data_IF_343934853875
#
_entry.id   IF_343934853875
#
_cell.length_a   1.000
_cell.length_b   1.000
_cell.length_c   1.000
_cell.angle_alpha   90.00
_cell.angle_beta   90.00
_cell.angle_gamma   90.00
#
_symmetry.space_group_name_H-M   'P 1'
#
loop_
_entity.id
_entity.type
_entity.pdbx_description
1 polymer ?
#
# COMPACT_ATOMS: atom_id res chain seq x y z
N UNK A 1 17.42 17.87 -1.73
CA UNK A 1 16.80 16.28 -1.70
C UNK A 1 17.39 15.44 -1.57
N UNK A 2 17.23 14.38 -1.37
CA UNK A 2 18.00 13.11 -1.38
C UNK A 2 17.32 12.11 -1.35
N UNK A 3 17.99 10.73 -1.92
CA UNK A 3 17.46 9.38 -2.38
C UNK A 3 18.05 8.61 -0.94
N UNK A 4 17.25 7.74 -0.92
CA UNK A 4 17.34 6.55 0.37
C UNK A 4 17.51 5.27 -0.50
N UNK A 5 18.84 4.86 -0.05
CA UNK A 5 19.05 2.89 -0.49
C UNK A 5 19.34 2.39 0.76
N UNK A 6 18.94 1.24 0.77
CA UNK A 6 18.42 0.25 1.58
C UNK A 6 19.28 -0.52 1.16
N UNK A 7 20.94 -1.09 1.71
CA UNK A 7 21.46 -2.26 0.90
C UNK A 7 22.01 -3.60 1.89
N UNK A 8 20.98 -4.68 2.05
CA UNK A 8 21.26 -6.10 2.27
C UNK A 8 20.54 -5.70 3.66
N UNK A 9 19.57 -5.22 3.87
CA UNK A 9 19.04 -4.60 5.41
C UNK A 9 18.49 -5.79 6.09
N UNK A 10 18.69 -6.34 7.16
CA UNK A 10 18.42 -7.20 7.76
C UNK A 10 18.09 -6.84 9.65
N UNK A 11 16.84 -7.11 9.83
CA UNK A 11 16.53 -7.17 11.24
C UNK A 11 15.95 -7.76 12.09
N UNK A 12 16.47 -8.16 13.02
CA UNK A 12 16.72 -9.74 13.95
C UNK A 12 16.07 -9.07 15.59
N UNK A 13 15.02 -9.52 16.07
CA UNK A 13 15.31 -9.87 17.71
C UNK A 13 15.03 -11.09 17.94
N UNK A 14 16.67 -11.94 18.81
CA UNK A 14 16.59 -13.22 19.31
C UNK A 14 16.20 -13.47 17.63
N UNK A 15 15.31 -14.75 17.90
CA UNK A 15 14.75 -15.90 17.07
C UNK A 15 14.18 -15.16 15.81
N UNK A 16 13.81 -13.93 16.01
CA UNK A 16 12.77 -13.10 15.19
C UNK A 16 13.14 -12.32 14.39
N UNK A 17 13.12 -12.39 12.88
CA UNK A 17 13.41 -11.62 11.78
C UNK A 17 12.46 -10.74 11.20
N UNK A 18 12.37 -9.72 11.33
CA UNK A 18 11.23 -8.99 10.67
C UNK A 18 11.54 -8.48 9.65
N UNK A 19 12.63 -8.43 9.31
CA UNK A 19 12.97 -7.44 8.08
C UNK A 19 14.46 -8.51 7.36
N UNK A 20 14.07 -9.20 6.58
CA UNK A 20 15.10 -9.88 5.36
C UNK A 20 16.08 -9.52 4.76
N UNK A 21 16.99 -8.94 4.54
CA UNK A 21 18.10 -8.89 3.40
C UNK A 21 16.97 -8.06 2.27
N UNK A 22 16.66 -6.96 2.65
CA UNK A 22 15.81 -6.03 1.84
C UNK A 22 16.77 -5.03 1.01
N UNK A 23 17.10 -5.04 0.08
CA UNK A 23 17.96 -4.14 -0.89
C UNK A 23 16.97 -3.12 -1.42
N UNK A 24 16.76 -1.73 -1.39
CA UNK A 24 15.85 -0.70 -2.08
C UNK A 24 16.90 0.40 -2.22
N UNK A 25 16.31 1.13 -3.59
CA UNK A 25 16.43 2.07 -3.78
C UNK A 25 15.06 3.12 -4.17
N UNK A 26 15.24 4.33 -3.71
CA UNK A 26 14.23 5.62 -3.26
C UNK A 26 14.80 6.53 -4.08
N UNK A 27 14.05 7.05 -5.10
CA UNK A 27 14.54 7.89 -5.90
C UNK A 27 14.81 8.80 -5.15
N UNK A 28 15.88 10.35 -5.56
CA UNK A 28 14.84 11.64 -4.91
C UNK A 28 13.51 11.95 -5.75
N UNK A 29 13.20 12.96 -4.61
CA UNK A 29 12.00 13.22 -4.89
C UNK A 29 10.36 12.26 -5.33
N UNK A 30 10.93 10.51 -5.04
CA UNK A 30 10.06 9.81 -5.33
C UNK A 30 9.36 9.72 -3.98
N UNK A 31 7.67 9.16 -4.29
CA UNK A 31 6.63 9.10 -3.06
C UNK A 31 6.71 7.53 -3.50
N UNK A 32 7.50 6.38 -2.08
CA UNK A 32 7.30 5.11 -2.47
C UNK A 32 6.66 4.40 -1.33
N UNK A 33 5.81 3.84 -1.52
CA UNK A 33 4.50 2.67 -0.66
C UNK A 33 4.92 1.56 -0.03
N UNK A 34 5.42 1.09 0.95
CA UNK A 34 5.45 0.27 1.66
C UNK A 34 4.19 -0.25 2.00
N UNK A 35 3.60 -1.37 1.21
CA UNK A 35 2.79 -1.88 1.23
C UNK A 35 2.90 -3.24 1.96
N UNK A 36 1.98 -3.80 2.61
CA UNK A 36 1.40 -5.30 2.60
C UNK A 36 0.77 -5.74 4.08
N UNK A 37 0.33 -7.01 4.40
CA UNK A 37 0.03 -6.70 5.81
C UNK A 37 0.60 -6.77 7.43
N UNK A 38 -0.41 -6.41 8.03
CA UNK A 38 0.08 -6.57 9.71
C UNK A 38 1.40 -7.40 9.72
N UNK A 39 2.46 -6.89 10.63
CA UNK A 39 3.67 -7.52 10.88
C UNK A 39 4.77 -7.91 10.17
N UNK A 40 4.66 -7.87 8.63
CA UNK A 40 5.34 -7.96 7.47
C UNK A 40 6.83 -7.03 7.45
N UNK A 41 7.07 -6.26 8.30
CA UNK A 41 8.18 -5.51 8.11
C UNK A 41 8.45 -3.61 8.25
N UNK A 42 6.94 -3.56 7.52
CA UNK A 42 6.74 -2.18 6.98
C UNK A 42 7.77 -0.87 7.82
N UNK A 43 6.79 -1.05 8.82
CA UNK A 43 6.95 0.15 10.39
C UNK A 43 8.21 -0.36 10.82
N UNK A 44 9.19 -1.20 10.82
CA UNK A 44 10.39 -1.82 11.42
C UNK A 44 11.05 -1.51 10.25
N UNK A 45 11.20 -1.60 8.79
CA UNK A 45 12.18 -0.93 8.15
C UNK A 45 12.04 0.61 7.81
N UNK A 46 10.76 1.01 8.03
CA UNK A 46 11.10 2.63 8.03
C UNK A 46 11.50 3.41 9.53
N UNK A 47 11.04 2.51 10.60
CA UNK A 47 12.29 2.89 11.76
C UNK A 47 13.46 2.82 11.79
N UNK A 48 13.92 1.72 10.93
CA UNK A 48 15.79 1.75 10.11
C UNK A 48 16.05 2.93 9.84
N UNK A 49 15.05 3.70 9.06
CA UNK A 49 15.35 5.37 8.01
C UNK A 49 15.55 6.13 8.70
N UNK A 50 14.94 5.86 10.07
CA UNK A 50 14.89 7.02 10.76
C UNK A 50 15.47 7.16 11.41
N UNK A 51 16.06 5.82 11.85
CA UNK A 51 17.48 6.03 13.16
C UNK A 51 16.63 5.83 14.65
N UNK A 52 15.16 5.22 14.58
CA UNK A 52 14.33 4.63 15.60
C UNK A 52 15.04 3.15 16.35
N UNK A 53 15.55 2.60 15.27
CA UNK A 53 15.86 1.40 14.82
C UNK A 53 17.31 1.06 14.53
N UNK A 54 18.18 0.44 15.06
CA UNK A 54 19.66 -0.35 14.33
C UNK A 54 19.39 -1.14 13.61
N UNK A 55 19.66 -1.13 12.16
CA UNK A 55 19.63 -2.52 11.54
C UNK A 55 20.81 -3.73 11.99
N UNK A 56 20.28 -4.85 12.08
CA UNK A 56 21.22 -5.83 12.74
C UNK A 56 22.18 -6.07 12.03
N UNK A 57 21.75 -5.93 10.21
CA UNK A 57 22.83 -6.19 9.29
C UNK A 57 22.34 -5.25 8.02
N UNK A 58 23.52 -4.64 7.05
CA UNK A 58 22.92 -3.75 6.25
C UNK A 58 24.04 -2.56 6.25
N UNK A 59 23.65 -1.76 5.56
CA UNK A 59 23.68 -0.50 5.35
C UNK A 59 22.29 0.41 5.01
N UNK A 60 22.51 1.58 5.07
CA UNK A 60 21.25 2.91 5.34
C UNK A 60 21.93 4.07 4.26
N UNK A 61 21.44 4.39 3.42
CA UNK A 61 22.14 5.85 3.39
C UNK A 61 21.03 6.54 3.00
N UNK A 62 21.17 7.93 2.80
CA UNK A 62 20.24 9.79 2.77
C UNK A 62 21.67 10.12 1.81
N UNK A 63 21.30 10.04 0.45
CA UNK A 63 21.82 10.73 0.19
C UNK A 63 23.29 9.85 -0.73
N UNK A 64 24.21 10.54 -0.37
CA UNK A 64 25.54 9.64 -0.55
C UNK A 64 26.14 9.18 0.85
N UNK A 65 25.13 9.55 2.18
CA UNK A 65 25.83 9.75 3.24
C UNK A 65 25.23 8.02 4.16
N UNK A 66 26.17 7.32 4.59
CA UNK A 66 25.88 6.41 5.32
C UNK A 66 25.27 7.10 6.85
N UNK A 67 24.25 6.58 7.25
CA UNK A 67 23.62 7.19 8.23
C UNK A 67 23.42 6.17 9.32
N UNK A 68 23.86 4.35 9.74
CA UNK A 68 23.80 3.87 10.41
C UNK A 68 23.98 4.44 11.89
N UNK A 69 24.66 4.87 11.75
CA UNK A 69 25.44 5.66 13.23
C UNK A 69 24.86 6.85 13.48
N UNK A 70 24.25 7.78 12.92
CA UNK A 70 24.00 8.91 13.01
C UNK A 70 22.91 8.65 14.04
N UNK A 71 22.37 9.62 15.01
CA UNK A 71 21.40 9.74 15.62
C UNK A 71 19.95 10.36 14.88
N UNK A 72 18.82 9.72 15.31
CA UNK A 72 17.53 10.22 14.24
C UNK A 72 17.49 11.75 13.94
N UNK A 73 18.13 12.53 15.06
CA UNK A 73 17.61 14.37 15.29
C UNK A 73 18.90 14.52 14.06
N UNK A 74 20.13 13.94 13.98
CA UNK A 74 20.98 14.06 12.59
C UNK A 74 20.77 13.74 11.06
N UNK A 75 19.85 13.01 11.27
CA UNK A 75 19.55 12.13 9.71
C UNK A 75 18.70 13.07 9.01
N UNK A 76 18.17 14.29 9.22
CA UNK A 76 17.42 15.27 8.72
C UNK A 76 16.05 14.81 7.71
N UNK A 77 15.42 13.49 8.68
CA UNK A 77 14.08 12.91 8.24
C UNK A 77 13.01 13.79 8.97
N UNK A 78 11.96 13.99 8.57
CA UNK A 78 11.12 14.04 9.20
C UNK A 78 9.82 13.34 9.40
N UNK A 79 9.15 12.86 10.73
CA UNK A 79 8.38 11.98 10.78
C UNK A 79 7.03 11.82 11.01
N UNK A 80 6.17 11.64 10.54
CA UNK A 80 4.84 11.42 11.25
C UNK A 80 4.15 10.38 11.27
N UNK A 81 3.86 10.03 12.76
CA UNK A 81 3.21 8.90 13.51
C UNK A 81 2.08 8.50 13.23
N UNK A 82 1.74 7.56 13.50
CA UNK A 82 -0.01 6.89 13.13
C UNK A 82 -0.52 7.81 14.05
N UNK A 83 -0.53 7.79 15.56
CA UNK A 83 -1.07 8.59 16.75
C UNK A 83 -1.02 10.25 16.63
N UNK A 84 -0.50 10.53 15.12
CA UNK A 84 -0.13 12.43 14.98
C UNK A 84 1.32 12.20 15.99
N UNK A 85 1.55 11.84 17.18
CA UNK A 85 2.93 12.41 18.09
C UNK A 85 2.48 13.67 18.77
N UNK A 86 1.24 14.38 18.20
CA UNK A 86 1.36 15.87 19.36
C UNK A 86 1.42 15.87 20.28
N UNK A 87 1.67 17.11 20.90
CA UNK A 87 2.22 17.41 22.44
C UNK A 87 1.05 17.83 22.78
N UNK A 88 0.23 17.35 23.71
CA UNK A 88 -1.28 17.35 24.06
C UNK A 88 -1.38 19.12 24.74
N UNK A 89 -0.19 19.49 25.52
CA UNK A 89 -0.02 20.67 26.99
C UNK A 89 0.44 21.84 26.02
N UNK A 90 0.68 21.52 24.38
CA UNK A 90 0.79 23.09 23.58
C UNK A 90 0.03 23.50 22.87
N UNK A 91 0.02 24.52 22.18
CA UNK A 91 -1.20 24.94 21.18
C UNK A 91 -0.72 24.70 19.90
N UNK A 92 -1.30 24.86 19.23
CA UNK A 92 -1.02 23.93 16.87
C UNK A 92 0.05 25.08 16.88
N UNK A 93 0.18 26.22 17.13
CA UNK A 93 1.51 27.34 17.35
C UNK A 93 2.88 26.48 17.45
N UNK A 94 2.51 26.27 18.49
CA UNK A 94 3.33 25.63 19.32
C UNK A 94 4.18 24.33 18.75
N UNK A 95 3.30 23.40 18.59
CA UNK A 95 3.41 21.80 17.70
C UNK A 95 4.38 22.54 16.78
N UNK A 96 3.74 23.23 16.14
CA UNK A 96 4.45 23.33 14.39
C UNK A 96 5.77 24.35 14.76
N UNK A 97 6.25 24.95 15.71
CA UNK A 97 6.83 26.22 16.24
C UNK A 97 8.43 25.03 17.12
N UNK A 98 8.01 23.83 17.16
CA UNK A 98 8.56 22.88 18.27
C UNK A 98 9.89 23.10 17.09
N UNK A 99 9.66 22.00 16.32
CA UNK A 99 11.10 22.11 15.44
C UNK A 99 12.24 22.77 15.81
N UNK A 100 11.74 24.17 14.83
CA UNK A 100 12.19 25.51 14.76
C UNK A 100 13.16 25.82 16.16
N UNK A 101 12.93 25.30 17.31
CA UNK A 101 13.74 25.83 18.10
C UNK A 101 14.71 24.76 18.38
N UNK A 102 13.96 23.65 18.15
CA UNK A 102 15.21 22.27 18.67
C UNK A 102 16.53 22.54 17.51
N UNK A 103 16.40 22.85 16.18
CA UNK A 103 17.13 23.67 15.28
C UNK A 103 18.00 24.54 15.71
N UNK A 104 17.47 25.46 16.47
CA UNK A 104 18.25 26.41 16.72
C UNK A 104 17.48 27.79 15.66
N UNK A 105 16.42 27.91 14.89
CA UNK A 105 15.97 28.57 13.95
C UNK A 105 16.00 29.73 15.04
N UNK A 106 16.67 31.24 14.36
CA UNK A 106 16.30 32.65 14.89
C UNK A 106 14.76 32.77 14.95
N UNK A 107 14.38 33.46 16.41
CA UNK A 107 13.02 33.48 17.09
C UNK A 107 12.31 34.07 15.76
N UNK A 108 12.86 35.57 15.28
CA UNK A 108 12.75 36.49 14.50
C UNK A 108 11.81 35.50 13.25
N UNK A 109 12.47 34.36 12.52
CA UNK A 109 11.76 33.94 11.54
C UNK A 109 10.60 32.73 11.84
N UNK A 110 10.48 32.58 13.53
CA UNK A 110 9.43 31.50 13.58
C UNK A 110 7.81 31.51 13.16
N UNK A 111 7.48 33.27 13.15
CA UNK A 111 6.18 33.61 13.05
C UNK A 111 5.72 33.29 11.89
N UNK A 112 6.67 33.78 10.70
CA UNK A 112 6.64 33.95 9.26
C UNK A 112 6.43 32.40 8.83
N UNK A 113 7.61 31.39 8.77
CA UNK A 113 7.50 29.73 9.08
C UNK A 113 6.45 29.14 9.32
N UNK A 114 6.08 29.29 10.51
CA UNK A 114 5.26 28.92 11.28
C UNK A 114 3.22 28.94 10.23
N UNK A 115 3.18 30.49 9.95
CA UNK A 115 2.05 30.68 8.88
C UNK A 115 2.27 30.23 7.91
N UNK A 116 3.02 30.77 7.32
CA UNK A 116 3.55 29.95 6.02
C UNK A 116 3.37 28.56 5.93
N UNK A 117 3.59 27.88 6.64
CA UNK A 117 3.45 26.17 6.98
C UNK A 117 2.09 25.84 6.96
N UNK A 118 1.28 26.47 8.03
CA UNK A 118 -0.11 26.32 8.63
C UNK A 118 -0.98 26.41 7.31
N UNK A 119 -0.99 27.20 6.51
CA UNK A 119 -1.31 27.91 5.08
C UNK A 119 -1.52 27.12 4.44
N UNK A 120 -0.49 26.17 4.21
CA UNK A 120 -0.15 24.99 3.16
C UNK A 120 -0.86 24.00 3.54
N UNK A 121 -1.29 23.84 5.10
CA UNK A 121 -2.48 22.59 5.59
C UNK A 121 -3.57 22.97 5.64
N UNK A 122 -3.64 24.39 5.67
CA UNK A 122 -5.37 25.12 5.63
C UNK A 122 -5.72 25.23 7.21
N UNK A 123 -4.77 24.85 8.44
CA UNK A 123 -4.79 25.36 9.42
C UNK A 123 -4.64 26.61 10.40
N UNK A 124 -4.34 28.06 9.42
CA UNK A 124 -3.82 28.80 10.54
C UNK A 124 -5.33 29.47 11.28
N UNK A 125 -6.09 29.64 11.19
CA UNK A 125 -7.21 29.49 12.06
C UNK A 125 -7.70 29.28 13.19
N UNK A 126 -6.53 27.83 13.14
CA UNK A 126 -6.53 26.78 14.33
C UNK A 126 -5.30 27.24 15.59
N UNK A 127 -4.55 27.90 15.13
CA UNK A 127 -2.90 27.92 16.08
C UNK A 127 -3.38 28.42 17.14
N UNK A 128 -3.94 28.69 17.32
CA UNK A 128 -4.40 29.47 19.13
C UNK A 128 -4.85 27.54 19.56
N UNK A 129 -5.73 26.61 18.86
CA UNK A 129 -6.39 25.80 19.62
C UNK A 129 -5.17 24.61 20.32
N UNK A 130 -5.80 23.87 21.06
CA UNK A 130 -5.34 22.69 21.31
C UNK A 130 -5.12 21.09 20.89
N UNK A 131 -4.56 20.55 20.69
CA UNK A 131 -4.78 19.18 19.94
C UNK A 131 -6.18 18.16 20.21
N UNK A 132 -6.78 18.31 21.79
CA UNK A 132 -7.81 18.14 22.41
C UNK A 132 -9.20 18.57 21.66
N UNK A 133 -9.23 19.65 21.01
CA UNK A 133 -9.89 20.73 20.69
C UNK A 133 -10.46 20.78 19.07
N UNK A 134 -9.59 19.62 18.32
CA UNK A 134 -9.08 19.29 16.77
C UNK A 134 -9.93 17.96 16.68
N UNK A 135 -10.69 18.00 15.00
CA UNK A 135 -10.85 17.13 14.79
C UNK A 135 -9.88 16.02 14.57
N UNK A 136 -10.11 14.44 14.28
CA UNK A 136 -9.17 13.84 13.53
C UNK A 136 -8.26 14.55 12.29
N UNK A 137 -8.71 14.82 11.51
CA UNK A 137 -8.12 15.47 10.44
C UNK A 137 -7.26 17.00 10.67
N UNK A 138 -7.72 17.37 11.37
CA UNK A 138 -7.41 18.74 11.84
C UNK A 138 -5.62 18.25 12.77
N UNK A 139 -5.72 17.12 13.84
CA UNK A 139 -4.96 16.77 14.36
C UNK A 139 -3.69 16.32 12.87
N UNK A 140 -3.93 15.42 12.31
CA UNK A 140 -3.43 15.53 11.02
C UNK A 140 -2.84 16.36 10.40
N UNK A 141 -3.29 17.30 9.83
CA UNK A 141 -2.82 18.04 9.15
C UNK A 141 -1.83 18.70 10.08
N UNK A 142 -2.29 19.36 11.60
CA UNK A 142 -0.84 19.53 12.53
C UNK A 142 0.42 18.97 12.75
N UNK A 143 0.22 17.73 12.47
CA UNK A 143 1.30 16.91 12.31
C UNK A 143 1.87 16.63 11.36
N UNK A 144 1.46 16.97 9.78
CA UNK A 144 1.92 17.40 8.62
C UNK A 144 2.70 18.82 8.96
N UNK A 145 2.24 19.36 9.17
CA UNK A 145 3.09 21.20 9.35
C UNK A 145 3.91 21.11 10.25
N UNK A 146 3.90 20.27 11.55
CA UNK A 146 4.90 19.87 12.15
C UNK A 146 5.93 19.68 11.82
N UNK A 147 5.85 18.72 10.51
CA UNK A 147 6.84 17.81 9.93
C UNK A 147 7.43 18.47 8.86
N UNK A 148 6.96 19.20 7.90
CA UNK A 148 7.38 20.41 7.22
C UNK A 148 7.71 21.30 7.42
N UNK A 149 7.05 22.00 8.33
CA UNK A 149 8.13 23.39 8.78
C UNK A 149 9.46 23.73 8.93
N UNK A 150 10.38 21.89 8.54
CA UNK A 150 11.99 22.33 8.56
C UNK A 150 12.56 21.96 7.65
N UNK A 151 11.56 21.68 6.34
CA UNK A 151 12.06 21.21 5.07
C UNK A 151 12.70 20.08 5.01
N UNK A 152 12.67 18.82 5.42
CA UNK A 152 13.24 17.93 5.90
C UNK A 152 13.84 16.90 4.31
N UNK A 153 14.90 16.55 4.04
CA UNK A 153 15.07 16.22 2.89
C UNK A 153 14.50 15.03 2.56
N UNK A 154 13.93 13.72 3.72
CA UNK A 154 13.25 12.67 3.33
C UNK A 154 12.09 12.81 4.45
N UNK A 155 10.46 12.38 4.23
CA UNK A 155 9.61 12.62 5.09
C UNK A 155 9.13 10.92 4.64
N UNK A 156 8.89 10.66 6.05
CA UNK A 156 8.52 9.27 6.42
C UNK A 156 6.92 9.62 7.43
N UNK A 157 5.82 8.31 7.09
CA UNK A 157 4.25 8.41 7.38
C UNK A 157 4.35 7.09 7.39
N UNK A 158 3.97 7.17 9.09
CA UNK A 158 3.29 5.54 9.46
C UNK A 158 1.90 5.78 9.58
N UNK A 159 1.46 5.17 8.67
CA UNK A 159 -0.46 5.06 8.65
C UNK A 159 -1.25 6.19 8.86
N UNK A 160 -0.95 7.32 8.37
CA UNK A 160 -1.01 8.22 9.06
C UNK A 160 -2.66 8.97 8.59
N UNK A 161 -2.84 7.95 7.79
CA UNK A 161 -4.27 7.80 7.20
C UNK A 161 -5.51 7.23 7.85
N UNK A 162 -5.14 6.07 8.50
CA UNK A 162 -5.01 4.99 9.46
C UNK A 162 -6.71 5.41 10.32
N UNK A 163 -6.50 6.84 11.17
CA UNK A 163 -7.64 6.97 12.27
C UNK A 163 -8.34 7.83 11.77
N UNK A 164 -8.60 7.76 10.38
CA UNK A 164 -9.41 8.77 9.58
C UNK A 164 -10.59 7.92 9.24
N UNK A 165 -12.30 8.60 9.50
CA UNK A 165 -12.86 7.91 8.44
C UNK A 165 -12.75 8.01 7.15
N UNK A 166 -14.04 7.57 6.12
CA UNK A 166 -13.61 7.05 5.19
C UNK A 166 -13.99 8.28 3.88
N UNK A 167 -14.65 9.01 4.48
CA UNK A 167 -15.09 10.49 3.73
C UNK A 167 -13.65 11.62 3.48
N UNK A 168 -13.55 11.81 4.96
CA UNK A 168 -11.93 12.66 5.48
C UNK A 168 -10.66 11.82 4.83
N UNK A 169 -10.55 10.42 4.68
CA UNK A 169 -9.34 10.08 4.25
C UNK A 169 -9.07 10.20 2.50
N UNK A 170 -10.85 9.89 1.83
CA UNK A 170 -10.42 10.43 0.31
C UNK A 170 -9.72 11.83 0.21
N UNK A 171 -10.14 13.16 0.63
CA UNK A 171 -9.82 13.85 0.96
C UNK A 171 -8.35 14.26 0.94
N UNK A 172 -7.78 13.72 2.39
CA UNK A 172 -6.58 13.50 2.80
C UNK A 172 -5.69 13.05 1.65
N UNK A 173 -6.48 12.12 0.95
CA UNK A 173 -5.16 11.34 0.37
C UNK A 173 -4.84 12.53 -0.85
N UNK A 174 -5.79 13.23 -1.45
CA UNK A 174 -5.62 14.24 -2.43
C UNK A 174 -4.82 15.24 -2.33
N UNK A 175 -4.56 15.62 -0.60
CA UNK A 175 -4.38 16.89 0.03
C UNK A 175 -2.74 16.39 -0.22
N UNK A 176 -2.51 14.95 0.58
CA UNK A 176 -1.02 14.53 0.40
C UNK A 176 -0.20 14.30 -0.90
N UNK A 177 -0.97 13.99 -1.82
CA UNK A 177 -0.75 13.95 -3.44
C UNK A 177 -0.32 15.53 -3.70
N UNK A 178 -0.93 16.45 -3.80
CA UNK A 178 -0.64 17.62 -3.91
C UNK A 178 0.75 18.58 -3.08
N UNK A 179 0.54 17.87 -1.87
CA UNK A 179 1.87 18.23 -0.86
C UNK A 179 3.15 17.79 -1.33
N UNK A 180 2.92 16.96 -1.30
CA UNK A 180 4.14 15.70 -2.21
C UNK A 180 4.84 16.62 -3.06
N UNK A 181 3.70 16.83 -4.63
CA UNK A 181 4.20 17.55 -5.50
C UNK A 181 5.03 18.74 -5.42
N UNK A 182 3.89 19.56 -4.70
CA UNK A 182 4.44 21.08 -4.41
C UNK A 182 6.23 20.98 -3.54
N UNK A 183 6.32 20.19 -2.51
CA UNK A 183 7.14 19.98 -1.20
C UNK A 183 8.52 19.39 -2.55
N UNK A 184 8.39 18.37 -3.09
CA UNK A 184 9.31 17.76 -3.61
C UNK A 184 10.16 17.16 -3.31
N UNK A 185 9.47 16.85 -2.38
CA UNK A 185 10.34 15.54 -1.00
C UNK A 185 10.08 14.31 -1.29
N UNK A 186 11.65 13.58 -1.26
CA UNK A 186 11.28 11.99 -0.97
C UNK A 186 10.52 11.69 0.00
N UNK A 187 9.56 10.87 0.00
CA UNK A 187 8.42 10.31 1.01
C UNK A 187 8.57 8.97 0.59
N UNK A 188 8.02 8.08 1.78
CA UNK A 188 8.30 6.68 2.33
C UNK A 188 6.80 6.47 3.69
N UNK A 189 6.10 6.14 2.72
CA UNK A 189 4.44 6.08 3.43
C UNK A 189 4.56 4.40 3.44
N UNK A 190 4.18 4.32 4.84
CA UNK A 190 3.78 2.51 5.25
C UNK A 190 2.39 2.89 5.29
N UNK A 191 1.57 1.95 4.77
CA UNK A 191 0.03 1.50 4.93
C UNK A 191 -0.14 0.25 4.96
N UNK A 192 -1.22 -0.15 5.31
CA UNK A 192 -2.19 -1.40 4.56
C UNK A 192 -3.53 -1.60 3.52
N UNK A 193 -3.86 -0.07 3.80
CA UNK A 193 -4.56 0.50 2.52
C UNK A 193 -4.42 0.44 1.47
N UNK A 194 -4.63 -0.48 0.54
CA UNK A 194 -4.28 -0.70 -1.42
C UNK A 194 -4.82 0.19 -2.09
N UNK A 195 -6.24 1.17 -1.60
CA UNK A 195 -5.93 2.37 -2.24
C UNK A 195 -5.53 3.04 -1.75
N UNK A 196 -4.61 3.46 -1.26
CA UNK A 196 -3.86 4.71 -0.54
C UNK A 196 -2.40 4.79 -1.24
N UNK A 197 -1.92 2.94 -1.36
CA UNK A 197 -0.90 2.90 -2.28
C UNK A 197 -0.78 2.83 -3.87
N UNK A 198 -2.20 2.39 -4.43
CA UNK A 198 -2.79 2.55 -5.61
C UNK A 198 -2.65 4.30 -6.11
N UNK A 199 -3.08 5.07 -5.22
CA UNK A 199 -3.69 6.12 -6.06
C UNK A 199 -2.46 7.70 -5.08
N UNK A 200 -1.43 7.10 -4.25
CA UNK A 200 -0.74 8.34 -3.97
C UNK A 200 0.67 7.59 -4.61
N UNK A 201 1.34 6.31 -4.89
CA UNK A 201 2.94 5.99 -4.56
C UNK A 201 3.38 6.40 -6.33
N UNK A 202 4.47 6.69 -6.39
CA UNK A 202 5.17 6.33 -7.39
C UNK A 202 5.33 5.21 -7.97
N UNK A 203 5.66 4.51 -6.67
CA UNK A 203 6.19 2.85 -6.52
C UNK A 203 5.81 2.22 -5.13
N UNK A 204 5.34 0.87 -5.11
CA UNK A 204 4.79 0.37 -4.47
C UNK A 204 5.73 -0.75 -4.10
N UNK A 205 6.08 -0.74 -3.05
CA UNK A 205 6.92 -2.24 -2.52
C UNK A 205 6.18 -2.85 -1.63
N UNK A 206 5.34 -4.30 -2.49
CA UNK A 206 4.64 -5.27 -1.65
C UNK A 206 5.71 -5.86 -0.84
N UNK A 207 5.28 -5.90 0.54
CA UNK A 207 6.10 -6.56 1.35
C UNK A 207 5.31 -7.69 2.44
N UNK A 208 5.81 -9.17 2.57
CA UNK A 208 5.67 -10.20 2.61
C UNK A 208 6.39 -10.75 3.87
N UNK A 209 6.52 -11.34 4.81
CA UNK A 209 7.23 -11.73 6.04
C UNK A 209 8.40 -11.58 6.18
N UNK A 210 8.83 -10.46 5.57
CA UNK A 210 10.03 -9.57 5.80
C UNK A 210 11.00 -8.96 4.85
N UNK A 211 9.96 -9.84 3.20
CA UNK A 211 10.67 -9.56 2.46
C UNK A 211 10.01 -8.81 1.35
N UNK A 212 10.87 -8.20 0.45
CA UNK A 212 9.81 -7.62 -0.81
C UNK A 212 9.59 -8.48 -1.88
N UNK A 213 8.44 -8.48 -2.16
CA UNK A 213 7.75 -9.73 -2.67
C UNK A 213 7.69 -8.82 -4.22
N UNK A 214 7.24 -7.63 -4.48
CA UNK A 214 7.70 -7.21 -5.60
C UNK A 214 7.16 -5.79 -5.48
N UNK A 215 8.22 -4.64 -6.21
CA UNK A 215 8.53 -3.44 -6.15
C UNK A 215 8.70 -3.06 -7.76
N UNK A 216 7.30 -2.15 -8.05
CA UNK A 216 6.84 -2.23 -9.18
C UNK A 216 5.65 0.02 -8.88
N UNK A 217 5.55 -0.09 -10.17
CA UNK A 217 4.90 1.51 -10.46
C UNK A 217 3.10 0.46 -10.06
N UNK A 218 2.25 1.18 -9.46
CA UNK A 218 0.80 0.52 -9.28
C UNK A 218 0.17 -0.22 -10.32
N UNK A 219 0.16 0.20 -11.51
CA UNK A 219 -0.29 -0.54 -12.51
C UNK A 219 0.09 -1.87 -13.09
N UNK A 220 1.41 -1.56 -12.74
CA UNK A 220 2.02 -2.98 -12.72
C UNK A 220 1.68 -4.39 -11.79
N UNK A 221 1.96 -3.51 -10.73
CA UNK A 221 1.46 -4.15 -9.62
C UNK A 221 0.39 -5.14 -9.32
N UNK A 222 -0.67 -4.33 -10.15
CA UNK A 222 -2.28 -4.91 -10.25
C UNK A 222 -2.20 -5.73 -11.05
N UNK A 223 -1.68 -5.38 -12.54
CA UNK A 223 -1.77 -6.12 -14.05
C UNK A 223 -0.88 -6.60 -14.52
N UNK A 224 0.39 -7.29 -13.38
CA UNK A 224 1.34 -8.23 -14.00
C UNK A 224 2.07 -8.30 -12.69
N UNK A 225 1.41 -8.84 -11.61
CA UNK A 225 1.80 -9.61 -10.21
C UNK A 225 2.90 -10.73 -10.30
N UNK A 226 3.94 -10.28 -9.84
CA UNK A 226 5.19 -11.45 -10.14
C UNK A 226 4.83 -12.86 -9.39
N UNK A 227 4.41 -12.99 -8.68
CA UNK A 227 4.05 -14.04 -8.14
C UNK A 227 2.01 -14.30 -7.13
N UNK A 228 2.27 -15.57 -6.58
CA UNK A 228 0.86 -16.09 -6.17
C UNK A 228 -0.14 -14.67 -4.94
N UNK A 229 1.24 -14.00 -4.35
CA UNK A 229 1.24 -13.49 -2.83
C UNK A 229 0.54 -12.05 -3.67
N UNK A 230 1.30 -11.56 -3.99
CA UNK A 230 0.77 -10.48 -4.70
C UNK A 230 -0.51 -11.02 -5.44
N UNK A 231 -0.47 -11.55 -6.60
CA UNK A 231 -2.04 -11.84 -7.21
C UNK A 231 -3.40 -12.09 -6.06
N UNK A 232 -3.08 -12.74 -4.77
CA UNK A 232 -4.58 -12.55 -4.30
C UNK A 232 -4.25 -11.90 -2.88
N UNK A 233 -3.37 -10.74 -2.80
CA UNK A 233 -3.54 -9.69 -1.60
C UNK A 233 -3.81 -8.25 -2.44
N UNK A 234 -3.24 -7.99 -3.75
CA UNK A 234 -3.78 -6.70 -4.68
C UNK A 234 -5.28 -6.92 -5.19
N UNK A 235 -6.37 -6.01 -5.11
CA UNK A 235 -7.31 -6.37 -5.30
C UNK A 235 -8.40 -6.19 -3.90
N UNK A 236 -9.69 -5.73 -4.43
CA UNK A 236 -10.70 -5.34 -3.55
C UNK A 236 -11.81 -5.60 -4.51
N UNK A 237 -13.02 -6.63 -4.76
CA UNK A 237 -11.65 -8.37 -3.63
C UNK A 237 -10.91 -8.54 -4.74
N UNK A 238 -10.14 -9.85 -4.03
CA UNK A 238 -8.76 -10.27 -4.42
C UNK A 238 -9.23 -11.20 -6.09
N UNK A 239 -7.83 -11.22 -6.62
CA UNK A 239 -8.11 -12.41 -7.95
C UNK A 239 -8.52 -13.82 -7.24
N UNK A 240 -9.21 -13.87 -8.08
CA UNK A 240 -9.98 -16.06 -8.49
C UNK A 240 -8.47 -16.65 -8.36
N UNK A 241 -8.44 -17.56 -7.55
CA UNK A 241 -7.46 -18.23 -7.44
C UNK A 241 -7.58 -19.74 -7.42
N UNK A 242 -7.41 -20.02 -8.04
CA UNK A 242 -8.42 -21.92 -8.57
C UNK A 242 -7.12 -22.53 -8.80
N UNK A 243 -6.84 -24.14 -8.43
CA UNK A 243 -5.87 -24.88 -8.21
C UNK A 243 -6.45 -26.06 -9.24
N UNK A 244 -5.15 -25.98 -10.62
CA UNK A 244 -5.61 -27.35 -11.45
C UNK A 244 -4.28 -27.75 -11.91
N UNK A 245 -4.21 -28.13 -13.66
CA UNK A 245 -3.60 -28.54 -14.00
C UNK A 245 -3.22 -28.04 -15.21
N UNK A 246 -2.29 -28.07 -15.88
CA UNK A 246 -1.72 -27.31 -17.03
C UNK A 246 -1.08 -28.17 -18.00
N UNK A 247 -1.75 -28.37 -19.23
CA UNK A 247 -0.66 -28.97 -20.18
C UNK A 247 -1.43 -28.46 -21.54
N UNK A 248 -0.05 -28.58 -22.47
CA UNK A 248 -0.33 -27.93 -23.54
C UNK A 248 -1.04 -26.51 -23.86
N UNK A 249 -0.62 -25.86 -23.20
CA UNK A 249 -1.77 -24.20 -22.78
C UNK A 249 -3.30 -24.36 -22.08
N UNK A 250 -3.48 -25.66 -21.67
CA UNK A 250 -5.13 -25.74 -21.89
C UNK A 250 -4.53 -26.15 -20.04
N UNK A 251 -5.32 -25.15 -19.47
CA UNK A 251 -5.53 -24.99 -17.97
C UNK A 251 -6.99 -25.96 -17.46
N UNK A 252 -7.06 -26.73 -16.65
CA UNK A 252 -7.90 -27.93 -16.35
C UNK A 252 -8.16 -27.82 -15.01
N UNK A 253 -9.26 -27.89 -14.36
CA UNK A 253 -10.01 -27.38 -13.30
C UNK A 253 -10.66 -28.76 -13.65
N UNK A 254 -11.34 -29.21 -12.12
CA UNK A 254 -11.95 -30.19 -11.70
C UNK A 254 -13.40 -30.11 -12.10
N UNK A 255 -14.13 -28.81 -12.58
CA UNK A 255 -15.31 -28.62 -13.12
C UNK A 255 -15.06 -27.84 -14.29
N UNK A 256 -14.11 -27.66 -14.52
CA UNK A 256 -13.74 -26.82 -16.14
C UNK A 256 -13.04 -26.84 -17.00
N UNK A 257 -12.07 -26.52 -18.16
CA UNK A 257 -11.24 -26.21 -19.06
C UNK A 257 -11.14 -24.92 -19.72
N UNK A 258 -9.92 -24.29 -19.85
CA UNK A 258 -10.05 -22.95 -20.55
C UNK A 258 -8.68 -23.22 -21.01
N UNK A 259 -8.17 -22.69 -22.42
CA UNK A 259 -7.50 -22.64 -23.37
C UNK A 259 -6.39 -20.99 -22.72
N UNK A 260 -5.64 -21.17 -22.39
CA UNK A 260 -4.75 -20.05 -21.89
C UNK A 260 -3.71 -19.77 -23.05
N UNK A 261 -2.77 -20.78 -23.88
CA UNK A 261 -2.43 -20.67 -25.24
C UNK A 261 -0.83 -20.67 -24.50
N UNK A 262 -0.41 -21.01 -23.62
CA UNK A 262 0.94 -21.22 -23.31
C UNK A 262 1.08 -22.00 -21.72
N UNK A 263 2.25 -22.54 -21.59
CA UNK A 263 3.08 -23.06 -20.47
C UNK A 263 2.70 -24.87 -20.54
N UNK A 264 3.49 -25.40 -19.90
CA UNK A 264 3.19 -26.84 -18.91
C UNK A 264 3.50 -26.78 -17.17
N UNK A 265 2.46 -27.27 -16.44
CA UNK A 265 2.94 -27.12 -15.10
C UNK A 265 2.39 -28.59 -14.60
N UNK A 266 2.37 -29.22 -13.90
CA UNK A 266 1.46 -30.65 -13.32
C UNK A 266 0.62 -30.04 -11.67
N UNK A 267 1.10 -29.00 -11.56
CA UNK A 267 0.56 -28.14 -10.14
C UNK A 267 0.35 -26.78 -10.84
N UNK A 268 -0.85 -26.39 -11.32
CA UNK A 268 -0.58 -24.93 -11.78
C UNK A 268 -2.07 -24.14 -11.02
N UNK A 269 -2.23 -22.87 -10.71
CA UNK A 269 -2.97 -21.98 -10.26
C UNK A 269 -3.55 -20.98 -11.22
N UNK A 270 -4.53 -21.06 -11.16
CA UNK A 270 -5.38 -20.02 -12.60
C UNK A 270 -6.11 -19.08 -11.49
N UNK A 271 -5.33 -17.83 -11.95
CA UNK A 271 -5.79 -16.25 -11.54
C UNK A 271 -6.61 -15.95 -12.63
N UNK A 272 -7.63 -15.11 -12.27
CA UNK A 272 -8.43 -14.34 -12.89
C UNK A 272 -8.83 -13.39 -11.63
N UNK A 273 -9.07 -12.23 -12.37
CA UNK A 273 -9.55 -10.53 -11.79
C UNK A 273 -11.08 -10.93 -11.74
N UNK A 274 -12.32 -10.66 -10.66
CA UNK A 274 -13.13 -10.26 -10.65
C UNK A 274 -13.97 -9.98 -11.68
N UNK A 275 -13.07 -8.77 -12.33
CA UNK A 275 -13.56 -7.80 -13.25
C UNK A 275 -13.59 -8.57 -14.71
N UNK A 276 -12.81 -9.54 -14.68
CA UNK A 276 -12.28 -10.35 -16.24
C UNK A 276 -13.22 -11.48 -16.00
N UNK A 277 -14.29 -11.35 -15.20
CA UNK A 277 -15.47 -12.28 -15.14
C UNK A 277 -16.77 -12.20 -15.54
N UNK A 278 -17.28 -12.94 -16.46
CA UNK A 278 -18.95 -12.10 -17.05
C UNK A 278 -19.82 -13.55 -16.80
N UNK A 279 -20.83 -13.04 -16.03
CA UNK A 279 -21.89 -13.52 -15.35
C UNK A 279 -22.93 -14.31 -16.95
N UNK A 280 -23.06 -15.08 -17.54
CA UNK A 280 -23.96 -15.56 -18.40
C UNK A 280 -25.22 -16.76 -18.08
N UNK A 281 -26.18 -16.87 -19.32
CA UNK A 281 -26.54 -17.89 -18.82
C UNK A 281 -26.08 -19.03 -19.14
N UNK A 282 -26.31 -20.31 -18.83
CA UNK A 282 -26.11 -21.78 -18.86
C UNK A 282 -25.81 -22.15 -19.93
N UNK A 283 -25.61 -21.77 -20.90
CA UNK A 283 -25.84 -22.57 -21.96
C UNK A 283 -24.46 -22.35 -22.88
N UNK A 284 -23.85 -20.84 -22.74
CA UNK A 284 -22.35 -20.37 -23.25
C UNK A 284 -21.54 -19.88 -22.19
N UNK A 285 -20.83 -21.03 -21.49
CA UNK A 285 -20.23 -20.60 -19.99
C UNK A 285 -18.92 -21.74 -20.19
N UNK A 286 -18.15 -20.82 -19.40
CA UNK A 286 -16.49 -21.77 -19.41
C UNK A 286 -17.15 -22.90 -18.13
N UNK A 287 -17.52 -22.51 -16.85
CA UNK A 287 -18.16 -23.59 -16.42
C UNK A 287 -19.55 -22.32 -15.44
N UNK A 288 -20.08 -23.25 -14.43
CA UNK A 288 -21.77 -22.85 -13.98
C UNK A 288 -21.27 -23.56 -12.79
N UNK A 289 -22.05 -22.67 -11.95
CA UNK A 289 -21.97 -23.15 -10.09
C UNK A 289 -23.20 -22.34 -9.50
N UNK A 290 -23.30 -22.33 -8.32
CA UNK A 290 -24.85 -22.08 -7.52
C UNK A 290 -24.25 -20.91 -6.54
N UNK A 291 -24.84 -20.07 -7.12
CA UNK A 291 -24.90 -18.40 -6.33
C UNK A 291 -24.78 -19.02 -4.63
N UNK A 292 -23.28 -18.48 -4.31
CA UNK A 292 -23.02 -18.69 -2.98
C UNK A 292 -23.51 -16.72 -1.95
N UNK A 293 -23.25 -15.83 -2.51
CA UNK A 293 -23.55 -14.62 -2.17
C UNK A 293 -23.50 -13.67 -3.35
N UNK A 294 -24.54 -12.93 -2.89
CA UNK A 294 -25.00 -11.42 -3.94
C UNK A 294 -24.88 -10.71 -3.12
N UNK A 295 -23.86 -9.58 -3.76
CA UNK A 295 -24.01 -8.37 -2.60
C UNK A 295 -23.82 -6.96 -3.68
N UNK A 296 -24.50 -5.92 -3.56
CA UNK A 296 -24.62 -4.83 -3.62
C UNK A 296 -23.92 -3.66 -3.02
N UNK A 297 -22.61 -3.35 -4.34
CA UNK A 297 -21.85 -2.37 -3.66
C UNK A 297 -22.32 -0.88 -3.67
N UNK A 298 -23.20 -0.74 -4.44
CA UNK A 298 -23.79 0.60 -4.97
C UNK A 298 -23.01 1.12 -6.47
N UNK A 299 -21.62 0.64 -6.61
CA UNK A 299 -20.71 1.00 -7.86
C UNK A 299 -20.83 -0.25 -8.74
N UNK A 300 -21.05 -1.44 -8.28
CA UNK A 300 -21.32 -3.11 -8.66
C UNK A 300 -21.58 -3.67 -8.16
N UNK A 301 -21.91 -4.94 -8.52
CA UNK A 301 -22.49 -6.13 -7.75
C UNK A 301 -21.43 -6.89 -7.97
N UNK A 302 -21.18 -7.92 -6.44
CA UNK A 302 -20.45 -8.66 -6.70
C UNK A 302 -21.30 -10.32 -6.42
N UNK A 303 -20.63 -11.07 -7.01
CA UNK A 303 -21.63 -12.42 -7.43
C UNK A 303 -20.44 -13.75 -7.26
N UNK A 304 -20.89 -13.84 -5.76
CA UNK A 304 -19.83 -15.50 -5.46
C UNK A 304 -20.61 -16.40 -5.74
N UNK A 305 -20.23 -17.55 -6.74
CA UNK A 305 -20.36 -19.06 -6.83
C UNK A 305 -19.73 -20.05 -6.06
N UNK A 306 -20.31 -20.91 -5.98
CA UNK A 306 -19.61 -21.98 -5.62
C UNK A 306 -19.21 -23.29 -6.54
N UNK A 307 -18.10 -23.51 -6.88
CA UNK A 307 -17.47 -24.56 -7.61
C UNK A 307 -17.08 -25.61 -6.95
N UNK A 308 -17.93 -26.77 -6.82
CA UNK A 308 -17.17 -27.78 -5.36
C UNK A 308 -16.72 -27.16 -4.52
N UNK A 309 -15.83 -27.59 -4.14
CA UNK A 309 -14.98 -27.11 -2.72
C UNK A 309 -14.56 -25.49 -3.18
N UNK A 310 -14.45 -24.87 -4.52
CA UNK A 310 -13.62 -23.96 -4.49
C UNK A 310 -15.14 -22.34 -4.43
N UNK A 311 -14.35 -21.25 -4.49
CA UNK A 311 -15.50 -20.21 -4.67
C UNK A 311 -15.02 -18.98 -5.49
N UNK A 312 -15.99 -18.60 -6.65
CA UNK A 312 -15.70 -17.54 -7.78
C UNK A 312 -16.01 -16.78 -7.20
N UNK A 313 -15.58 -15.47 -7.23
CA UNK A 313 -16.12 -13.43 -7.19
C UNK A 313 -15.87 -13.69 -8.61
N UNK A 314 -16.97 -12.81 -8.90
CA UNK A 314 -17.40 -11.91 -10.25
C UNK A 314 -17.98 -10.47 -10.06
N UNK A 315 -17.24 -9.30 -10.44
CA UNK A 315 -17.72 -8.19 -10.13
C UNK A 315 -18.53 -8.00 -11.46
N UNK A 316 -19.54 -7.67 -11.65
CA UNK A 316 -20.53 -7.38 -12.66
C UNK A 316 -21.44 -5.82 -12.59
N UNK A 317 -21.93 -5.04 -13.24
CA UNK A 317 -22.76 -3.98 -13.57
C UNK A 317 -23.38 -4.30 -12.10
N UNK A 318 -24.26 -2.79 -11.66
CA UNK A 318 -24.89 -2.63 -10.79
C UNK A 318 -26.10 -3.41 -10.80
N UNK A 319 -26.61 -3.72 -12.21
CA UNK A 319 -27.66 -3.89 -12.25
C UNK A 319 -28.09 -5.51 -12.51
N UNK A 320 -27.26 -6.25 -12.25
CA UNK A 320 -26.89 -7.73 -12.34
C UNK A 320 -27.61 -8.07 -11.39
N UNK A 321 -28.53 -9.04 -10.93
CA UNK A 321 -29.40 -9.46 -10.39
C UNK A 321 -29.84 -10.97 -10.80
N UNK A 322 -29.33 -11.85 -9.90
CA UNK A 322 -29.38 -13.24 -9.20
C UNK A 322 -29.82 -13.54 -7.97
N UNK A 323 -30.31 -14.77 -7.55
CA UNK A 323 -30.66 -15.32 -6.24
C UNK A 323 -29.92 -16.25 -6.18
N UNK A 324 -29.82 -15.88 -4.48
CA UNK A 324 -29.06 -17.34 -4.09
C UNK A 324 -29.87 -18.63 -4.23
N UNK A 325 -28.56 -19.38 -4.08
CA UNK A 325 -29.07 -21.06 -5.14
C UNK A 325 -29.21 -20.99 -6.46
N UNK A 326 -29.76 -20.01 -7.02
CA UNK A 326 -29.53 -19.80 -8.25
C UNK A 326 -28.49 -20.61 -9.10
N UNK A 327 -28.28 -21.11 -9.97
CA UNK A 327 -27.32 -22.01 -10.85
C UNK A 327 -26.94 -20.82 -12.40
N UNK A 328 -26.00 -20.34 -12.23
CA UNK A 328 -25.85 -19.09 -13.60
C UNK A 328 -24.11 -19.67 -13.96
N UNK A 329 -23.90 -19.31 -15.39
CA UNK A 329 -22.99 -19.70 -16.13
C UNK A 329 -21.81 -18.45 -15.88
N UNK A 330 -20.38 -18.89 -15.97
CA UNK A 330 -19.46 -17.70 -15.71
C UNK A 330 -18.25 -17.76 -17.19
N UNK A 331 -18.19 -16.93 -17.89
CA UNK A 331 -17.53 -16.74 -18.96
C UNK A 331 -15.93 -16.34 -18.60
N UNK A 332 -14.76 -16.75 -18.73
CA UNK A 332 -13.68 -16.13 -18.78
C UNK A 332 -13.02 -15.77 -19.30
N UNK A 333 -12.33 -14.17 -19.59
CA UNK A 333 -11.97 -13.53 -20.43
C UNK A 333 -10.23 -14.21 -20.64
N UNK A 334 -10.22 -15.13 -21.52
CA UNK A 334 -8.50 -15.84 -21.88
C UNK A 334 -7.40 -14.92 -22.01
N UNK A 335 -7.69 -13.87 -22.02
CA UNK A 335 -6.34 -12.67 -22.43
C UNK A 335 -5.58 -12.20 -21.21
N UNK A 336 -6.70 -12.45 -19.80
CA UNK A 336 -6.54 -12.07 -18.98
C UNK A 336 -6.62 -12.77 -17.43
N UNK A 337 -6.18 -13.64 -17.96
CA UNK A 337 -5.69 -15.12 -17.02
C UNK A 337 -4.53 -14.98 -16.62
N UNK A 338 -3.98 -15.29 -15.24
CA UNK A 338 -2.87 -15.46 -14.73
C UNK A 338 -2.56 -17.11 -14.25
N UNK A 339 -1.37 -17.46 -14.82
CA UNK A 339 -0.80 -18.24 -14.35
C UNK A 339 0.46 -18.65 -13.23
N UNK A 340 -0.02 -19.52 -12.12
CA UNK A 340 1.11 -19.58 -11.08
C UNK A 340 1.46 -20.62 -11.30
N UNK A 341 2.75 -21.26 -10.70
CA UNK A 341 3.21 -22.77 -10.47
C UNK A 341 3.10 -22.69 -8.40
N UNK A 342 1.99 -23.59 -8.45
CA UNK A 342 1.76 -24.29 -7.33
C UNK A 342 2.49 -24.11 -6.23
N UNK A 343 3.83 -24.56 -6.45
CA UNK A 343 4.90 -25.33 -5.74
C UNK A 343 5.95 -23.68 -5.07
N UNK A 344 6.43 -23.28 -6.36
CA UNK A 344 7.46 -22.08 -6.04
C UNK A 344 6.59 -21.06 -5.91
N UNK A 345 5.16 -20.40 -6.38
CA UNK A 345 4.52 -19.42 -6.35
C UNK A 345 4.66 -18.56 -7.35
N UNK A 346 5.49 -18.21 -8.03
CA UNK A 346 6.00 -17.17 -8.54
C UNK A 346 4.70 -17.99 -10.65
N UNK A 347 4.95 -16.92 -11.10
CA UNK A 347 4.20 -16.61 -12.27
C UNK A 347 5.14 -17.33 -13.04
N UNK A 348 3.86 -17.91 -14.43
CA UNK A 348 4.65 -19.06 -15.19
C UNK A 348 4.34 -17.39 -16.38
N UNK A 349 5.19 -17.35 -16.76
CA UNK A 349 5.00 -16.33 -17.99
C UNK A 349 5.59 -17.40 -19.53
N UNK A 350 4.94 -16.58 -20.68
CA UNK A 350 5.62 -17.00 -21.67
C UNK A 350 7.54 -17.34 -21.96
#
# INVERSE_FOLDING_TARGET
MASVTLKNITKSWGDITAVKDISLNIRDNEFLVLLGPSGCGKTTTMRMIAGLEEPSEGDIYIGEKRVNDELPKDRDVAMVFQNYGLYPHMSVYENIRYPLKVRKVPKLQHEDLVRKTAGKVEIENLLNRRPRELSGGQRQRVALARAIVRAPTVFLMDEPLSNLDAKLRVSMRAELKHLQHELRITTIYVTHDQIEAMTLAHRVAVMDKGIISQLDVPEAIYNDPENLFVAGFIGSPPMNLLKGDLKEGIFKHSNFSVGVGFGECQEAILGVRPEDLELTGPDNTDCSGRVYSFELTGESTLVTIKLDDDRLTIRGPKEYRVSIDEIVGVRINREKCYLFDAVSQNRITN
#
